data_IF_071635039090
#
_entry.id   IF_071635039090
#
_cell.length_a   1.000
_cell.length_b   1.000
_cell.length_c   1.000
_cell.angle_alpha   90.00
_cell.angle_beta   90.00
_cell.angle_gamma   90.00
#
_symmetry.space_group_name_H-M   'P 1'
#
loop_
_entity.id
_entity.type
_entity.pdbx_description
1 polymer ?
#
# COMPACT_ATOMS: atom_id res chain seq x y z
N UNK A 1 -0.90 -12.78 -14.71
CA UNK A 1 0.06 -13.19 -13.30
C UNK A 1 -0.34 -14.49 -12.57
N UNK A 2 0.76 -15.51 -12.42
CA UNK A 2 0.94 -16.59 -11.62
C UNK A 2 0.52 -15.75 -10.32
N UNK A 3 0.43 -17.41 -9.77
CA UNK A 3 -0.29 -16.82 -7.67
C UNK A 3 1.50 -16.69 -7.49
N UNK A 4 2.67 -16.72 -7.68
CA UNK A 4 3.68 -16.75 -7.50
C UNK A 4 4.12 -14.87 -7.63
N UNK A 5 3.71 -14.62 -8.87
CA UNK A 5 3.95 -13.44 -8.83
C UNK A 5 2.96 -12.48 -8.56
N UNK A 6 1.97 -12.23 -8.13
CA UNK A 6 1.03 -11.75 -6.97
C UNK A 6 1.58 -11.68 -5.94
N UNK A 7 1.89 -13.06 -5.14
CA UNK A 7 2.85 -12.60 -3.63
C UNK A 7 3.61 -11.71 -3.75
N UNK A 8 4.72 -12.50 -4.81
CA UNK A 8 5.64 -11.26 -4.61
C UNK A 8 5.41 -9.87 -4.69
N UNK A 9 4.76 -9.60 -5.91
CA UNK A 9 4.08 -7.88 -5.97
C UNK A 9 3.46 -7.35 -4.69
N UNK A 10 2.86 -8.32 -4.76
CA UNK A 10 2.09 -7.42 -2.63
C UNK A 10 2.91 -7.69 -2.05
N UNK A 11 4.43 -8.61 -1.45
CA UNK A 11 5.61 -8.35 -0.78
C UNK A 11 5.86 -6.63 -1.10
N UNK A 12 6.15 -6.70 -2.58
CA UNK A 12 6.88 -5.67 -2.56
C UNK A 12 6.05 -3.89 -2.61
N UNK A 13 4.99 -4.20 -2.60
CA UNK A 13 3.76 -3.12 -2.42
C UNK A 13 3.80 -2.74 -0.78
N UNK A 14 3.94 -4.02 0.12
CA UNK A 14 3.81 -3.64 1.39
C UNK A 14 5.12 -3.06 1.80
N UNK A 15 6.34 -3.52 1.11
CA UNK A 15 7.51 -2.73 1.31
C UNK A 15 7.57 -1.78 1.20
N UNK A 16 6.92 -0.96 0.00
CA UNK A 16 6.71 0.22 -0.74
C UNK A 16 5.91 1.15 0.28
N UNK A 17 4.69 0.26 0.91
CA UNK A 17 4.16 1.41 1.47
C UNK A 17 5.14 1.63 3.02
N UNK A 18 5.19 0.67 3.59
CA UNK A 18 6.49 0.68 4.89
C UNK A 18 7.49 1.82 4.59
N UNK A 19 7.80 1.96 3.41
CA UNK A 19 8.76 2.87 3.14
C UNK A 19 8.53 4.26 2.87
N UNK A 20 7.83 4.25 2.49
CA UNK A 20 6.87 6.13 2.17
C UNK A 20 6.61 6.33 3.58
N UNK A 21 5.85 5.49 4.56
CA UNK A 21 5.37 5.65 5.50
C UNK A 21 6.14 6.21 6.65
N UNK A 22 7.81 5.88 6.42
CA UNK A 22 8.56 5.65 6.72
C UNK A 22 8.95 7.40 6.58
N UNK A 23 9.22 8.00 5.46
CA UNK A 23 9.87 8.88 4.55
C UNK A 23 9.25 10.10 4.90
N UNK A 24 7.70 9.28 5.29
CA UNK A 24 6.75 11.07 5.06
C UNK A 24 6.10 10.93 6.59
N UNK A 25 6.76 10.26 7.59
CA UNK A 25 6.54 10.46 8.84
C UNK A 25 5.12 10.34 9.16
N UNK A 26 4.34 9.47 8.12
CA UNK A 26 2.99 9.32 8.09
C UNK A 26 2.35 7.77 8.41
N UNK A 27 0.84 7.35 8.10
CA UNK A 27 0.49 6.43 8.19
C UNK A 27 -0.61 6.25 7.13
N UNK A 28 -0.39 5.46 6.35
CA UNK A 28 -1.67 5.30 5.15
C UNK A 28 -3.02 4.41 5.65
N UNK A 29 -3.92 4.89 5.43
CA UNK A 29 -5.20 4.43 5.98
C UNK A 29 -5.19 3.26 5.29
N UNK A 30 -5.72 2.25 5.32
CA UNK A 30 -5.40 1.05 4.21
C UNK A 30 -6.73 0.01 5.35
N UNK A 31 -7.88 0.19 5.92
CA UNK A 31 -8.95 -0.15 6.32
C UNK A 31 -9.95 -1.39 5.27
N UNK A 32 -9.78 -1.12 4.35
CA UNK A 32 -10.25 -1.86 2.63
C UNK A 32 -8.91 -3.66 2.83
N UNK A 33 -7.76 -2.94 3.02
CA UNK A 33 -6.77 -4.17 3.13
C UNK A 33 -6.59 -4.90 4.50
N UNK A 34 -7.06 -4.18 5.34
CA UNK A 34 -6.94 -4.37 7.27
C UNK A 34 -8.39 -5.78 6.67
N UNK A 35 -9.46 -5.64 6.21
CA UNK A 35 -10.49 -6.16 6.24
C UNK A 35 -10.48 -7.40 5.41
N UNK A 36 -9.07 -7.35 4.38
CA UNK A 36 -8.82 -8.93 3.64
C UNK A 36 -8.68 -9.66 4.80
N UNK A 37 -7.66 -9.42 5.59
CA UNK A 37 -7.11 -10.51 5.99
C UNK A 37 -6.23 -11.12 5.93
N UNK A 38 -5.35 -10.14 4.39
CA UNK A 38 -4.48 -10.99 3.39
C UNK A 38 -3.19 -10.29 3.41
N UNK A 39 -2.36 -10.92 4.10
CA UNK A 39 -0.93 -10.70 4.48
C UNK A 39 -0.12 -11.26 3.33
N UNK A 40 1.18 -10.61 2.68
CA UNK A 40 2.24 -11.40 2.23
C UNK A 40 2.23 -12.26 2.61
N UNK A 41 3.12 -12.97 3.41
CA UNK A 41 2.93 -14.16 4.18
C UNK A 41 1.94 -15.20 4.04
N UNK A 42 0.55 -14.65 3.69
CA UNK A 42 -0.76 -15.70 3.71
C UNK A 42 -0.35 -16.95 2.79
N UNK A 43 0.44 -17.13 2.17
CA UNK A 43 1.03 -17.98 1.18
C UNK A 43 -0.07 -19.23 0.62
N UNK A 44 -1.00 -19.95 1.77
CA UNK A 44 -2.18 -20.50 1.65
C UNK A 44 -3.33 -19.91 1.14
N UNK A 45 -3.28 -18.67 1.20
CA UNK A 45 -4.49 -18.04 1.02
C UNK A 45 -4.72 -18.13 -0.95
N UNK A 46 -6.07 -17.62 -1.84
CA UNK A 46 -6.14 -17.62 -2.79
C UNK A 46 -5.19 -16.94 -3.96
N UNK A 47 -5.12 -17.27 -5.37
CA UNK A 47 -4.71 -16.71 -5.90
C UNK A 47 -5.66 -14.63 -5.99
N UNK A 48 -6.45 -15.14 -5.89
CA UNK A 48 -7.77 -14.15 -6.37
C UNK A 48 -7.83 -12.69 -4.78
N UNK A 49 -7.58 -13.27 -3.55
CA UNK A 49 -7.09 -13.05 -2.68
C UNK A 49 -5.76 -11.87 -2.76
N UNK A 50 -5.02 -12.66 -3.03
CA UNK A 50 -3.67 -11.86 -3.36
C UNK A 50 -3.78 -10.35 -4.06
N UNK A 51 -4.53 -11.12 -5.19
CA UNK A 51 -4.92 -9.88 -6.20
C UNK A 51 -5.68 -8.63 -5.58
N UNK A 52 -6.30 -8.93 -4.68
CA UNK A 52 -8.00 -8.22 -3.61
C UNK A 52 -7.03 -7.06 -3.64
N UNK A 53 -6.00 -8.01 -2.40
CA UNK A 53 -4.88 -7.36 -1.37
C UNK A 53 -4.20 -6.21 -1.96
N UNK A 54 -3.53 -6.40 -3.20
CA UNK A 54 -2.93 -5.82 -3.90
C UNK A 54 -3.73 -4.38 -4.50
N UNK A 55 -5.20 -4.81 -4.99
CA UNK A 55 -5.78 -3.49 -5.11
C UNK A 55 -5.57 -2.59 -4.39
N UNK A 56 -6.09 -3.36 -3.22
CA UNK A 56 -7.13 -2.30 -1.29
C UNK A 56 -5.62 -1.79 -1.48
N UNK A 57 -4.02 -2.13 -1.14
CA UNK A 57 -2.84 -1.62 -1.09
C UNK A 57 -2.26 -0.88 -1.76
N UNK A 58 -2.78 -0.98 -3.34
CA UNK A 58 -2.17 0.01 -4.08
C UNK A 58 -3.32 1.58 -3.93
N UNK A 59 -4.31 1.33 -4.11
CA UNK A 59 -5.33 2.04 -4.08
C UNK A 59 -4.79 3.27 -2.33
N UNK A 60 -4.99 2.35 -1.13
CA UNK A 60 -4.58 3.37 -0.09
C UNK A 60 -3.13 3.93 -0.16
N UNK A 61 -2.26 3.33 -0.73
CA UNK A 61 -0.98 4.30 -1.32
C UNK A 61 -1.18 5.67 -1.61
N UNK A 62 -1.87 5.19 -3.06
CA UNK A 62 -2.46 6.40 -4.29
C UNK A 62 -2.99 7.29 -3.42
N UNK A 63 -3.92 7.41 -2.44
CA UNK A 63 -4.83 8.05 -2.13
C UNK A 63 -4.63 8.84 -1.16
N UNK A 64 -3.22 8.01 0.34
CA UNK A 64 -2.43 9.14 0.64
C UNK A 64 -1.14 10.09 0.20
N UNK A 65 -0.73 9.70 -0.91
CA UNK A 65 0.14 10.26 -1.89
C UNK A 65 -0.76 11.16 -2.48
N UNK A 66 -1.66 11.13 -3.10
CA UNK A 66 -2.71 12.45 -3.53
C UNK A 66 -2.57 13.53 -2.53
N UNK A 67 -2.97 13.25 -0.97
CA UNK A 67 -3.45 13.83 0.08
C UNK A 67 -2.16 15.22 0.39
N UNK A 68 -1.17 14.21 0.35
CA UNK A 68 0.26 15.31 0.72
C UNK A 68 0.04 16.24 -0.81
N UNK A 69 -0.17 15.91 -1.74
CA UNK A 69 0.10 16.82 -3.00
C UNK A 69 -0.90 17.78 -3.10
N UNK A 70 -2.03 18.00 -1.79
CA UNK A 70 -2.85 19.08 -1.81
C UNK A 70 -2.72 19.78 -0.30
N UNK A 71 -1.68 19.61 0.29
CA UNK A 71 -1.14 20.15 1.35
C UNK A 71 -0.45 21.75 0.44
N UNK A 72 -0.77 22.98 0.94
CA UNK A 72 0.12 23.70 0.78
C UNK A 72 1.34 23.77 1.43
N UNK A 73 2.31 23.69 0.56
CA UNK A 73 3.95 23.38 0.99
C UNK A 73 3.98 24.97 1.25
N UNK A 74 4.09 25.36 2.45
CA UNK A 74 4.19 26.81 2.42
C UNK A 74 5.66 27.36 2.11
N UNK A 75 6.20 27.64 1.03
CA UNK A 75 7.65 28.11 0.70
C UNK A 75 8.09 29.24 1.48
N UNK A 76 8.76 28.72 2.77
CA UNK A 76 9.47 29.30 3.00
C UNK A 76 10.76 30.19 1.94
N UNK A 77 10.39 31.03 1.43
CA UNK A 77 11.07 32.26 0.82
C UNK A 77 12.29 32.72 2.30
N UNK A 78 14.04 32.56 1.79
CA UNK A 78 14.88 32.75 2.34
C UNK A 78 15.05 34.32 1.67
#
# INVERSE_FOLDING_TARGET
>A
MKKQELIHLHSLLAQVQHHYEHEADTSVQHDLYADLGVKPTSIHKSKTDHKEAVFALASGLTDAMSEEADEPQALTAD
#
